data_IF_772454625333
#
_entry.id   IF_772454625333
#
_cell.length_a   1.000
_cell.length_b   1.000
_cell.length_c   1.000
_cell.angle_alpha   90.00
_cell.angle_beta   90.00
_cell.angle_gamma   90.00
#
_symmetry.space_group_name_H-M   'P 1'
#
loop_
_entity.id
_entity.type
_entity.pdbx_description
1 polymer ?
#
# COMPACT_ATOMS: atom_id res chain seq x y z
N UNK A 1 -67.43 29.79 13.25
CA UNK A 1 -66.72 28.63 13.07
C UNK A 1 -66.30 27.76 11.93
N UNK A 2 -66.69 27.77 10.59
CA UNK A 2 -65.76 27.52 9.46
C UNK A 2 -64.59 28.01 9.17
N UNK A 3 -64.27 28.99 9.57
CA UNK A 3 -62.69 29.75 9.30
C UNK A 3 -61.59 29.10 9.93
N UNK A 4 -61.74 28.68 11.05
CA UNK A 4 -61.15 28.20 12.06
C UNK A 4 -60.82 26.58 11.23
N UNK A 5 -61.90 25.79 11.07
CA UNK A 5 -61.40 24.63 10.65
C UNK A 5 -60.79 24.67 9.49
N UNK A 6 -61.26 25.70 8.19
CA UNK A 6 -60.73 25.68 7.14
C UNK A 6 -58.86 26.33 7.39
N UNK A 7 -58.34 26.44 8.72
CA UNK A 7 -57.46 26.94 8.79
C UNK A 7 -56.29 25.93 9.22
N UNK A 8 -57.15 24.96 10.18
CA UNK A 8 -56.26 23.82 10.47
C UNK A 8 -56.29 22.83 9.30
N UNK A 9 -57.00 22.89 8.50
CA UNK A 9 -57.29 21.93 7.39
C UNK A 9 -56.20 22.23 6.11
N UNK A 10 -55.34 23.90 6.31
CA UNK A 10 -54.77 24.28 5.42
C UNK A 10 -53.11 24.11 6.27
N UNK A 11 -53.16 23.94 7.13
CA UNK A 11 -51.77 23.89 8.36
C UNK A 11 -51.44 22.65 8.06
N UNK A 12 -52.37 21.31 8.40
CA UNK A 12 -52.12 19.87 7.87
C UNK A 12 -51.82 19.85 6.75
N UNK A 13 -52.23 20.19 5.58
CA UNK A 13 -51.61 20.35 3.88
C UNK A 13 -49.88 20.94 4.00
N UNK A 14 -50.03 22.06 4.61
CA UNK A 14 -48.57 22.45 4.84
C UNK A 14 -47.35 21.39 5.74
N UNK A 15 -48.00 21.09 6.40
CA UNK A 15 -47.58 20.14 7.25
C UNK A 15 -46.85 19.15 7.04
N UNK A 16 -48.00 18.25 5.72
CA UNK A 16 -47.21 16.86 5.23
C UNK A 16 -46.86 17.46 4.05
N UNK A 17 -46.36 18.61 3.74
CA UNK A 17 -45.65 19.14 2.23
C UNK A 17 -44.35 19.30 2.82
N UNK A 18 -44.12 19.58 4.17
CA UNK A 18 -43.15 19.28 4.91
C UNK A 18 -42.69 18.21 5.29
N UNK A 19 -43.06 17.04 5.47
CA UNK A 19 -43.00 16.24 6.09
C UNK A 19 -42.45 15.15 4.90
N UNK A 20 -43.13 15.46 3.50
CA UNK A 20 -43.16 14.81 2.24
C UNK A 20 -40.94 15.45 1.82
N UNK A 21 -41.24 16.82 1.76
CA UNK A 21 -40.05 17.17 1.08
C UNK A 21 -38.65 16.52 2.47
N UNK A 22 -38.79 16.77 3.67
CA UNK A 22 -38.04 16.45 4.46
C UNK A 22 -37.92 14.55 4.44
N UNK A 23 -38.68 13.98 4.14
CA UNK A 23 -37.94 12.33 3.51
C UNK A 23 -37.58 12.26 2.34
N UNK A 24 -37.95 12.79 1.20
CA UNK A 24 -37.00 13.23 -0.17
C UNK A 24 -35.62 13.25 0.33
N UNK A 25 -35.10 14.34 1.19
CA UNK A 25 -33.84 15.02 1.15
C UNK A 25 -33.55 13.43 2.02
N UNK A 26 -33.72 13.50 3.32
CA UNK A 26 -33.15 12.54 4.13
C UNK A 26 -32.74 11.24 3.44
N UNK A 27 -33.69 10.66 2.16
CA UNK A 27 -33.46 9.47 0.91
C UNK A 27 -32.29 10.06 0.34
N UNK A 28 -32.15 11.26 0.14
CA UNK A 28 -31.01 11.57 -1.02
C UNK A 28 -29.91 11.62 0.03
N UNK A 29 -29.61 11.82 1.30
CA UNK A 29 -28.76 11.93 2.03
C UNK A 29 -28.08 10.45 2.57
N UNK A 30 -29.27 9.59 2.80
CA UNK A 30 -28.53 8.25 2.80
C UNK A 30 -28.37 7.74 1.72
N UNK A 31 -28.80 7.88 0.54
CA UNK A 31 -27.94 7.00 -0.62
C UNK A 31 -26.66 7.82 -0.99
N UNK A 32 -26.73 9.35 -0.94
CA UNK A 32 -25.33 9.39 -1.05
C UNK A 32 -24.15 9.63 -0.22
N UNK A 33 -24.44 9.23 0.91
CA UNK A 33 -23.02 8.27 1.91
C UNK A 33 -23.13 7.18 1.89
N UNK A 34 -24.59 6.46 1.33
CA UNK A 34 -24.44 4.88 0.79
C UNK A 34 -23.19 4.58 -0.15
N UNK A 35 -23.10 5.64 -1.17
CA UNK A 35 -22.43 5.56 -2.74
C UNK A 35 -21.33 6.09 -2.05
N UNK A 36 -21.09 6.88 -1.31
CA UNK A 36 -19.89 7.54 -0.98
C UNK A 36 -19.06 6.12 -0.23
N UNK A 37 -19.63 5.28 0.56
CA UNK A 37 -19.03 4.56 1.00
C UNK A 37 -18.55 3.21 1.09
N UNK A 38 -19.59 2.91 -0.33
CA UNK A 38 -19.36 1.55 -1.19
C UNK A 38 -18.10 2.16 -2.33
N UNK A 39 -18.22 3.60 -2.28
CA UNK A 39 -16.73 3.84 -3.82
C UNK A 39 -15.63 3.73 -3.37
N UNK A 40 -15.32 4.09 -1.92
CA UNK A 40 -14.10 4.23 -1.07
C UNK A 40 -14.05 1.94 -1.00
N UNK A 41 -14.82 1.99 -0.84
CA UNK A 41 -14.80 0.17 0.19
C UNK A 41 -13.85 -0.45 -1.18
N UNK A 42 -14.60 -0.33 -2.82
CA UNK A 42 -14.04 -1.15 -3.86
C UNK A 42 -12.75 -0.51 -4.44
N UNK A 43 -12.36 0.89 -3.94
CA UNK A 43 -11.28 1.26 -4.48
C UNK A 43 -10.07 1.32 -3.48
N UNK A 44 -10.52 0.99 -1.90
CA UNK A 44 -9.31 0.46 -1.14
C UNK A 44 -9.17 -1.18 -1.41
N UNK A 45 -10.05 -1.96 -2.22
CA UNK A 45 -10.03 -3.67 -2.51
C UNK A 45 -9.23 -3.32 -3.55
N UNK A 46 -9.04 -2.75 -4.79
CA UNK A 46 -8.69 -2.95 -5.71
C UNK A 46 -6.92 -2.60 -5.79
N UNK A 47 -6.83 -1.77 -4.78
CA UNK A 47 -5.34 -1.20 -4.63
C UNK A 47 -4.72 -1.85 -3.53
N UNK A 48 -5.61 -2.59 -2.99
CA UNK A 48 -4.97 -3.66 -1.72
C UNK A 48 -4.54 -5.12 -3.00
N UNK A 49 -5.18 -5.22 -3.52
CA UNK A 49 -4.94 -6.33 -4.53
C UNK A 49 -4.15 -6.28 -5.56
N UNK A 50 -4.37 -4.82 -6.40
CA UNK A 50 -2.71 -4.66 -6.71
C UNK A 50 -1.26 -4.55 -6.06
N UNK A 51 -1.06 -3.86 -4.74
CA UNK A 51 -0.39 -3.69 -4.10
C UNK A 51 0.20 -5.38 -3.37
N UNK A 52 -1.30 -6.57 -3.38
CA UNK A 52 -0.48 -8.07 -2.65
C UNK A 52 0.19 -8.66 -4.27
N UNK A 53 -0.20 -8.10 -5.30
CA UNK A 53 -0.12 -8.87 -6.82
C UNK A 53 1.95 -8.37 -7.08
N UNK A 54 2.04 -6.76 -6.95
CA UNK A 54 3.06 -5.96 -7.40
C UNK A 54 4.33 -6.81 -6.24
N UNK A 55 3.90 -6.87 -5.02
CA UNK A 55 4.31 -7.83 -4.06
C UNK A 55 5.59 -8.95 -4.36
N UNK A 56 4.14 -9.29 -5.27
CA UNK A 56 4.77 -11.20 -5.47
C UNK A 56 6.09 -10.85 -6.95
N UNK A 57 4.98 -10.07 -7.42
CA UNK A 57 6.03 -10.07 -8.97
C UNK A 57 7.28 -9.10 -8.54
N UNK A 58 7.49 -8.42 -7.93
CA UNK A 58 8.66 -7.43 -7.36
C UNK A 58 9.61 -9.19 -6.82
N UNK A 59 8.80 -9.94 -5.79
CA UNK A 59 9.90 -10.99 -5.67
C UNK A 59 10.45 -11.81 -6.22
N UNK A 60 9.55 -12.11 -7.23
CA UNK A 60 10.07 -12.85 -8.49
C UNK A 60 10.74 -12.31 -9.24
N UNK A 61 11.11 -11.54 -9.63
CA UNK A 61 11.68 -10.33 -10.17
C UNK A 61 12.90 -10.54 -9.55
N UNK A 62 13.28 -10.29 -8.11
CA UNK A 62 14.36 -10.11 -7.66
C UNK A 62 14.99 -11.65 -7.58
N UNK A 63 14.25 -12.44 -7.45
CA UNK A 63 14.95 -13.92 -7.25
C UNK A 63 15.54 -14.35 -8.25
N UNK A 64 15.00 -13.89 -9.64
CA UNK A 64 15.42 -14.44 -10.61
C UNK A 64 16.79 -13.26 -11.32
N UNK A 65 16.84 -12.34 -11.27
CA UNK A 65 17.62 -11.35 -10.83
C UNK A 65 19.23 -11.91 -9.86
N UNK A 66 18.71 -12.27 -8.81
CA UNK A 66 20.09 -13.10 -8.19
C UNK A 66 20.20 -14.45 -9.07
N UNK A 67 19.41 -15.65 -9.24
CA UNK A 67 19.86 -16.59 -10.11
C UNK A 67 20.55 -16.18 -11.45
N UNK A 68 20.02 -15.17 -11.74
CA UNK A 68 20.89 -14.62 -13.31
C UNK A 68 22.34 -14.11 -12.78
N UNK A 69 22.39 -13.43 -11.68
CA UNK A 69 23.79 -13.14 -11.34
C UNK A 69 24.84 -13.78 -10.33
N UNK A 70 24.29 -15.23 -10.11
CA UNK A 70 24.93 -15.92 -8.99
C UNK A 70 25.72 -16.59 -9.82
N UNK A 71 26.14 -16.83 -11.48
CA UNK A 71 27.28 -17.80 -12.11
C UNK A 71 28.53 -16.72 -12.16
N UNK A 72 27.95 -15.00 -12.25
CA UNK A 72 29.11 -13.75 -12.60
C UNK A 72 29.84 -14.18 -11.32
N UNK A 73 29.21 -13.83 -10.13
CA UNK A 73 29.46 -13.87 -8.85
C UNK A 73 30.74 -14.80 -8.27
N UNK A 74 30.04 -16.34 -9.16
CA UNK A 74 31.27 -17.64 -8.90
C UNK A 74 32.67 -17.68 -9.70
N UNK A 75 31.95 -17.13 -10.74
CA UNK A 75 33.58 -16.66 -11.65
C UNK A 75 34.24 -15.99 -10.87
N UNK A 76 33.88 -14.70 -10.43
CA UNK A 76 34.79 -13.20 -9.85
C UNK A 76 35.32 -13.75 -8.44
N UNK A 77 34.50 -14.31 -7.92
CA UNK A 77 35.20 -15.08 -6.65
C UNK A 77 36.53 -16.27 -7.07
N UNK A 78 36.19 -16.89 -7.81
CA UNK A 78 37.09 -17.83 -8.22
C UNK A 78 38.38 -17.15 -9.26
N UNK A 79 38.17 -16.01 -8.64
CA UNK A 79 39.60 -15.26 -9.93
C UNK A 79 39.16 -15.46 -11.29
N UNK A 80 38.60 -16.21 -11.52
CA UNK A 80 38.36 -16.69 -13.27
C UNK A 80 37.31 -15.07 -13.83
N UNK A 81 37.14 -13.73 -13.27
CA UNK A 81 36.16 -12.96 -14.03
C UNK A 81 36.86 -11.79 -13.57
N UNK A 82 36.14 -10.22 -13.78
CA UNK A 82 36.46 -8.79 -13.05
C UNK A 82 34.80 -9.07 -12.16
N UNK A 83 35.14 -7.71 -11.46
CA UNK A 83 34.75 -7.38 -10.32
C UNK A 83 32.49 -7.30 -10.73
N UNK A 84 31.76 -8.23 -10.75
CA UNK A 84 30.44 -7.88 -10.63
C UNK A 84 29.58 -6.77 -10.35
N UNK A 85 28.54 -6.09 -11.15
CA UNK A 85 27.88 -5.11 -10.83
C UNK A 85 27.64 -4.71 -9.58
N UNK A 86 27.79 -4.00 -8.48
CA UNK A 86 27.27 -3.39 -7.20
C UNK A 86 28.49 -4.25 -6.47
N UNK A 87 29.39 -4.43 -6.85
CA UNK A 87 30.29 -4.51 -5.79
C UNK A 87 31.17 -3.53 -5.42
N UNK A 88 31.71 -3.47 -4.06
CA UNK A 88 32.34 -2.41 -3.51
C UNK A 88 33.48 -2.79 -2.68
N UNK A 89 34.34 -2.54 -3.43
CA UNK A 89 35.43 -3.25 -2.33
C UNK A 89 35.79 -2.32 -1.05
N UNK A 90 35.53 -2.86 -0.31
CA UNK A 90 35.85 -2.68 1.45
C UNK A 90 37.08 -1.79 1.62
N UNK A 91 37.51 -1.01 1.84
CA UNK A 91 38.60 -0.34 2.02
C UNK A 91 39.48 -1.17 3.19
N UNK A 92 40.26 -2.25 3.13
CA UNK A 92 40.40 -2.70 4.40
C UNK A 92 41.75 -1.52 4.99
N UNK A 93 41.76 -1.03 5.66
CA UNK A 93 43.05 -0.63 6.58
C UNK A 93 43.70 -1.86 7.10
N UNK A 94 44.93 -2.02 6.64
CA UNK A 94 45.76 -2.80 7.30
C UNK A 94 46.01 -2.22 8.73
N UNK A 95 45.24 -3.16 9.66
CA UNK A 95 45.34 -3.01 10.94
C UNK A 95 45.42 -4.54 11.21
N UNK A 96 46.58 -4.78 11.51
CA UNK A 96 46.70 -6.48 12.64
C UNK A 96 45.76 -7.31 12.38
N UNK A 97 46.99 -8.17 11.48
CA UNK A 97 47.10 -9.72 11.71
C UNK A 97 48.79 -10.03 11.42
N UNK A 98 49.35 -9.53 12.40
CA UNK A 98 50.81 -10.12 12.91
C UNK A 98 50.45 -10.74 14.42
N UNK A 99 49.73 -11.91 14.58
CA UNK A 99 50.61 -12.61 15.39
C UNK A 99 51.99 -12.89 14.67
N UNK A 100 53.24 -13.21 15.74
CA UNK A 100 54.11 -13.30 15.66
C UNK A 100 54.66 -14.69 15.80
N UNK A 101 54.69 -15.71 14.78
CA UNK A 101 55.28 -17.22 14.94
C UNK A 101 57.33 -16.51 14.68
N UNK A 102 57.39 -16.26 15.99
CA UNK A 102 59.05 -16.67 16.25
C UNK A 102 59.12 -16.38 17.65
N UNK A 103 59.21 -17.61 18.80
CA UNK A 103 60.16 -17.78 19.63
C UNK A 103 59.16 -18.99 20.01
N UNK A 104 59.63 -20.26 19.96
CA UNK A 104 59.52 -21.50 20.61
C UNK A 104 60.96 -22.27 20.06
N UNK A 105 62.10 -22.17 19.67
CA UNK A 105 63.30 -23.24 19.68
C UNK A 105 64.19 -22.34 20.46
N UNK A 106 64.33 -23.14 21.75
CA UNK A 106 65.36 -23.62 22.41
C UNK A 106 64.90 -24.46 23.62
#
# INVERSE_FOLDING_TARGET
MSSYLAQEVHLARRHEEILSQRSVLLQQMETYLGDKKTKKTWQTQAADAARKRNAALLNTLYWASVEESLPKWEQFLLGRAEAPVGFKKLKTTKQNLSYSEEDSQN
#
